data_IF_896713908832
#
_entry.id   IF_896713908832
#
_cell.length_a   1.000
_cell.length_b   1.000
_cell.length_c   1.000
_cell.angle_alpha   90.00
_cell.angle_beta   90.00
_cell.angle_gamma   90.00
#
_symmetry.space_group_name_H-M   'P 1'
#
loop_
_entity.id
_entity.type
_entity.pdbx_description
1 polymer ?
#
# COMPACT_ATOMS: atom_id res chain seq x y z
N UNK A 1 -7.86 18.79 -10.99
CA UNK A 1 -6.49 18.38 -12.26
C UNK A 1 -6.98 16.96 -12.16
N UNK A 2 -7.20 16.49 -13.61
CA UNK A 2 -7.69 15.04 -13.39
C UNK A 2 -6.38 13.92 -13.91
N UNK A 3 -5.32 14.12 -13.38
CA UNK A 3 -3.77 12.78 -13.53
C UNK A 3 -3.11 12.58 -12.23
N UNK A 4 -3.72 11.55 -11.50
CA UNK A 4 -2.60 11.04 -10.46
C UNK A 4 -1.64 10.65 -10.80
N UNK A 5 -0.47 11.03 -9.61
CA UNK A 5 1.01 10.74 -9.46
C UNK A 5 1.37 9.14 -8.82
N UNK A 6 2.26 8.79 -8.98
CA UNK A 6 3.18 7.57 -8.01
C UNK A 6 4.17 8.56 -7.20
N UNK A 7 4.36 7.64 -5.84
CA UNK A 7 5.15 8.32 -4.97
C UNK A 7 5.53 7.36 -4.45
N UNK A 8 6.89 7.13 -4.04
CA UNK A 8 7.38 6.40 -4.01
C UNK A 8 8.59 6.77 -2.23
N UNK A 9 8.36 6.09 -1.07
CA UNK A 9 8.38 6.41 0.44
C UNK A 9 9.78 5.13 0.50
N UNK A 10 10.78 5.95 -0.12
CA UNK A 10 11.27 4.67 0.50
C UNK A 10 13.05 5.01 1.26
N UNK A 11 13.79 4.15 1.43
CA UNK A 11 14.61 4.33 2.66
C UNK A 11 15.27 3.58 4.11
N UNK A 12 16.45 3.63 4.22
CA UNK A 12 16.39 2.88 5.60
C UNK A 12 15.63 3.35 6.87
N UNK A 13 15.60 5.14 7.01
CA UNK A 13 15.01 5.97 7.80
C UNK A 13 13.61 5.70 8.26
N UNK A 14 13.44 5.64 9.63
CA UNK A 14 12.12 5.74 9.73
C UNK A 14 10.95 7.47 9.15
N UNK A 15 9.80 6.42 8.89
CA UNK A 15 9.50 8.30 8.32
C UNK A 15 8.30 7.91 7.21
N UNK A 16 8.59 6.86 6.95
CA UNK A 16 8.20 6.53 5.50
C UNK A 16 6.51 6.20 5.54
N UNK A 17 6.36 5.53 6.36
CA UNK A 17 4.29 4.91 6.51
C UNK A 17 4.08 6.12 6.80
N UNK A 18 4.70 7.02 8.38
CA UNK A 18 4.28 8.12 8.45
C UNK A 18 3.91 9.25 7.78
N UNK A 19 5.12 9.63 6.88
CA UNK A 19 4.60 10.67 5.41
C UNK A 19 3.39 10.37 4.48
N UNK A 20 2.95 8.72 4.59
CA UNK A 20 1.99 8.34 3.98
C UNK A 20 0.49 8.66 4.31
N UNK A 21 0.53 8.45 5.61
CA UNK A 21 -0.51 8.61 6.59
C UNK A 21 -0.63 10.03 6.61
N UNK A 22 0.20 11.14 7.18
CA UNK A 22 0.46 12.28 6.53
C UNK A 22 -0.41 13.08 5.62
N UNK A 23 -0.10 12.38 4.47
CA UNK A 23 -0.72 12.97 3.28
C UNK A 23 -1.86 12.42 2.92
N UNK A 24 -2.17 10.84 3.63
CA UNK A 24 -3.71 10.34 3.45
C UNK A 24 -4.75 11.60 4.56
N UNK A 25 -4.15 12.14 5.46
CA UNK A 25 -5.20 12.89 6.54
C UNK A 25 -5.36 13.89 6.04
N UNK A 26 -4.20 14.81 5.04
CA UNK A 26 -4.29 15.90 4.30
C UNK A 26 -5.76 15.71 3.32
N UNK A 27 -5.20 14.67 2.68
CA UNK A 27 -6.37 14.35 1.46
C UNK A 27 -7.80 14.57 2.60
N UNK A 28 -8.15 13.56 3.44
CA UNK A 28 -9.65 13.11 3.85
C UNK A 28 -9.68 14.97 4.24
N UNK A 29 -8.96 15.43 5.10
CA UNK A 29 -9.51 17.12 5.75
C UNK A 29 -9.73 17.90 4.15
N UNK A 30 -9.68 17.70 2.96
CA UNK A 30 -10.28 18.41 1.72
C UNK A 30 -11.03 17.42 1.15
N UNK A 31 -11.51 16.59 1.93
CA UNK A 31 -12.79 15.90 1.69
C UNK A 31 -12.30 14.28 0.74
N UNK A 32 -11.26 14.32 0.43
CA UNK A 32 -10.84 13.23 -0.43
C UNK A 32 -11.25 11.92 0.19
N UNK A 33 -11.09 10.80 -0.80
CA UNK A 33 -11.47 8.94 0.26
C UNK A 33 -10.13 8.28 -0.16
N UNK A 34 -10.13 7.81 0.76
CA UNK A 34 -8.08 7.64 0.55
C UNK A 34 -8.49 5.44 1.24
N UNK A 35 -7.71 4.86 0.31
CA UNK A 35 -7.44 3.72 0.48
C UNK A 35 -6.27 3.19 1.50
N UNK A 36 -5.58 2.74 2.66
CA UNK A 36 -4.62 2.57 2.95
C UNK A 36 -4.30 0.87 3.05
N UNK A 37 -3.96 -0.01 2.08
CA UNK A 37 -3.37 -1.52 2.21
C UNK A 37 -2.23 -1.39 2.58
N UNK A 38 -1.58 -2.08 3.41
CA UNK A 38 -0.64 -2.51 4.16
C UNK A 38 -0.41 -4.17 4.00
N UNK A 39 1.29 -4.08 3.71
CA UNK A 39 1.79 -5.76 3.36
C UNK A 39 2.40 -5.80 4.46
N UNK A 40 2.12 -7.48 5.02
CA UNK A 40 3.14 -8.27 5.84
C UNK A 40 2.89 -7.72 7.27
N UNK A 41 1.98 -7.32 7.49
CA UNK A 41 1.47 -6.64 8.81
C UNK A 41 -0.28 -7.17 8.82
N UNK A 42 -0.41 -7.64 10.11
CA UNK A 42 -1.77 -8.68 10.32
C UNK A 42 -1.42 -8.26 11.89
N UNK A 43 -0.70 -7.23 12.29
CA UNK A 43 -0.65 -7.47 14.08
C UNK A 43 -1.30 -6.00 14.31
N UNK A 44 -1.85 -6.00 15.89
CA UNK A 44 -2.34 -4.37 15.93
C UNK A 44 -1.99 -3.27 15.88
N UNK A 45 -1.65 -2.41 15.04
CA UNK A 45 -1.13 -1.00 15.05
C UNK A 45 -2.44 0.19 15.29
N UNK A 46 -1.51 1.40 16.29
CA UNK A 46 -2.61 2.06 16.45
C UNK A 46 -3.20 2.78 16.02
N UNK A 47 -2.37 2.58 14.37
CA UNK A 47 -3.28 4.04 13.52
C UNK A 47 -4.14 3.15 12.55
N UNK A 48 -4.18 1.83 12.66
CA UNK A 48 -5.78 0.89 12.50
C UNK A 48 -7.21 1.96 13.45
N UNK A 49 -6.64 2.16 14.20
CA UNK A 49 -8.04 2.95 15.01
C UNK A 49 -8.44 4.25 14.48
N UNK A 50 -7.77 4.74 13.35
CA UNK A 50 -7.51 5.94 12.93
C UNK A 50 -8.66 6.01 12.15
N UNK A 51 -9.81 4.89 11.69
CA UNK A 51 -10.64 4.56 10.55
C UNK A 51 -12.03 5.31 11.54
N UNK A 52 -12.20 5.15 13.17
CA UNK A 52 -13.28 5.68 13.49
C UNK A 52 -13.32 7.27 14.03
N UNK A 53 -12.16 7.65 13.37
CA UNK A 53 -11.62 9.24 13.52
C UNK A 53 -12.06 9.92 12.09
N UNK A 54 -11.79 8.79 11.21
CA UNK A 54 -11.51 9.96 9.65
C UNK A 54 -12.16 8.65 8.61
N UNK A 55 -13.47 9.30 8.64
CA UNK A 55 -14.69 8.27 7.98
C UNK A 55 -14.44 8.18 6.16
N UNK A 56 -13.47 9.10 5.53
CA UNK A 56 -13.07 8.55 4.56
C UNK A 56 -12.00 7.94 4.12
N UNK A 57 -11.38 7.36 5.40
CA UNK A 57 -10.08 6.16 5.37
C UNK A 57 -10.55 5.00 5.16
N UNK A 58 -10.21 4.42 4.23
CA UNK A 58 -10.47 2.69 4.70
C UNK A 58 -9.06 1.99 4.88
N UNK A 59 -8.93 1.45 5.41
CA UNK A 59 -7.37 0.56 6.38
C UNK A 59 -7.41 -1.18 5.52
N UNK A 60 -6.78 -1.57 4.86
CA UNK A 60 -7.28 -3.22 5.04
C UNK A 60 -5.64 -3.93 4.73
N UNK A 61 -5.54 -4.82 5.85
CA UNK A 61 -4.13 -5.47 5.67
C UNK A 61 -4.07 -6.82 5.07
N UNK A 62 -2.81 -7.05 4.36
CA UNK A 62 -2.63 -8.28 3.36
C UNK A 62 -1.36 -9.01 4.04
N UNK A 63 -1.98 -9.36 5.47
CA UNK A 63 -0.51 -10.39 5.89
C UNK A 63 -0.92 -11.47 6.81
N UNK A 64 -0.12 -11.91 7.63
CA UNK A 64 -0.59 -12.78 9.25
C UNK A 64 -0.68 -11.86 9.77
N UNK A 65 -0.84 -12.65 11.33
CA UNK A 65 -0.35 -11.71 12.12
C UNK A 65 0.88 -11.99 12.95
N UNK A 66 1.76 -12.54 12.00
CA UNK A 66 2.87 -12.40 12.45
C UNK A 66 4.14 -11.89 11.16
N UNK A 67 5.34 -11.46 11.78
CA UNK A 67 6.21 -11.24 10.81
C UNK A 67 7.01 -12.05 10.33
N UNK A 68 7.14 -12.02 9.27
CA UNK A 68 7.97 -13.21 8.30
C UNK A 68 9.48 -12.94 8.67
N UNK A 69 10.11 -13.78 9.34
CA UNK A 69 11.18 -14.04 10.38
C UNK A 69 12.28 -14.91 8.88
N UNK A 70 11.37 -16.08 8.45
CA UNK A 70 12.55 -16.53 7.42
C UNK A 70 11.56 -16.63 6.32
N UNK A 71 11.95 -17.73 5.62
CA UNK A 71 11.98 -17.66 4.02
C UNK A 71 9.82 -17.83 4.04
N UNK A 72 9.22 -16.91 3.60
CA UNK A 72 7.61 -16.85 3.13
C UNK A 72 6.96 -18.21 3.06
N UNK A 73 6.15 -18.18 3.68
CA UNK A 73 4.77 -19.76 3.25
C UNK A 73 4.10 -20.07 2.35
N UNK A 74 4.03 -20.67 1.95
CA UNK A 74 2.34 -20.64 0.36
C UNK A 74 1.91 -20.14 0.94
N UNK A 75 1.18 -19.83 2.84
CA UNK A 75 -0.29 -19.09 3.38
C UNK A 75 0.91 -17.62 2.72
N UNK A 76 1.85 -17.05 2.96
CA UNK A 76 2.15 -15.97 2.61
C UNK A 76 2.11 -15.16 1.63
N UNK A 77 2.31 -15.90 0.81
CA UNK A 77 2.56 -16.15 -0.70
C UNK A 77 1.34 -15.57 -1.18
N UNK A 78 0.12 -16.81 -0.87
CA UNK A 78 -1.51 -16.45 -0.76
C UNK A 78 -1.82 -15.32 -0.30
N UNK A 79 -1.87 -15.04 0.65
CA UNK A 79 -2.21 -13.79 1.35
C UNK A 79 -2.16 -12.56 0.57
N UNK A 80 -0.88 -12.54 0.02
CA UNK A 80 -0.27 -11.02 -0.31
C UNK A 80 -0.78 -11.11 -1.85
N UNK A 81 -0.78 -12.26 -2.54
CA UNK A 81 -1.42 -12.26 -3.86
C UNK A 81 -2.89 -11.97 -3.83
N UNK A 82 -3.48 -12.63 -3.10
CA UNK A 82 -5.09 -11.71 -2.73
C UNK A 82 -5.20 -10.52 -2.48
N UNK A 83 -4.08 -9.81 -1.55
CA UNK A 83 -3.92 -8.64 -1.41
C UNK A 83 -3.76 -7.93 -2.52
N UNK A 84 -2.82 -7.88 -3.55
CA UNK A 84 -2.68 -7.54 -4.43
C UNK A 84 -3.66 -7.10 -5.46
N UNK A 85 -4.09 -8.32 -5.86
CA UNK A 85 -5.36 -8.11 -6.46
C UNK A 85 -6.74 -7.89 -6.23
N UNK A 86 -6.37 -7.29 -4.81
CA UNK A 86 -7.89 -6.48 -4.25
C UNK A 86 -7.69 -5.13 -4.86
N UNK A 87 -5.98 -4.73 -4.11
CA UNK A 87 -5.13 -3.85 -4.63
C UNK A 87 -5.42 -2.87 -6.49
N UNK A 88 -5.36 -4.10 -6.58
CA UNK A 88 -5.53 -4.09 -8.52
C UNK A 88 -7.32 -3.55 -8.28
N UNK A 89 -8.47 -3.80 -7.81
CA UNK A 89 -9.56 -3.79 -8.39
C UNK A 89 -9.46 -2.61 -7.54
N UNK A 90 -9.36 -2.43 -6.42
CA UNK A 90 -9.93 -0.87 -5.86
C UNK A 90 -8.87 0.16 -6.83
N UNK A 91 -7.85 -0.02 -7.61
CA UNK A 91 -7.33 0.81 -8.58
C UNK A 91 -7.44 1.39 -9.65
N UNK A 92 -8.20 0.23 -10.21
CA UNK A 92 -9.27 0.01 -11.40
C UNK A 92 -10.18 0.67 -11.41
N UNK A 93 -11.02 0.44 -10.27
CA UNK A 93 -12.25 0.80 -9.72
C UNK A 93 -12.29 2.59 -9.65
N UNK A 94 -11.49 3.36 -9.21
CA UNK A 94 -10.88 4.49 -8.79
C UNK A 94 -12.25 5.29 -8.31
N UNK A 95 -12.85 4.42 -7.21
CA UNK A 95 -13.45 5.22 -5.89
C UNK A 95 -12.38 6.36 -4.99
N UNK A 96 -11.70 5.61 -4.53
CA UNK A 96 -10.80 6.47 -4.04
C UNK A 96 -9.61 7.41 -4.62
N UNK A 97 -9.02 8.55 -4.40
CA UNK A 97 -8.31 9.79 -4.60
C UNK A 97 -7.27 9.62 -4.40
N UNK A 98 -7.01 8.52 -3.18
CA UNK A 98 -5.64 8.44 -2.87
C UNK A 98 -5.06 6.63 -2.59
N UNK A 99 -4.72 5.88 -2.98
CA UNK A 99 -4.10 4.24 -3.03
C UNK A 99 -3.12 4.37 -2.40
N UNK A 100 -3.06 3.98 -0.95
CA UNK A 100 -1.88 3.62 -0.26
C UNK A 100 -1.33 2.36 -0.26
N UNK A 101 -0.37 1.69 -1.05
CA UNK A 101 0.28 0.39 -0.58
C UNK A 101 1.62 0.48 0.19
N UNK A 102 1.67 0.43 1.74
CA UNK A 102 2.75 0.58 2.63
C UNK A 102 3.35 -0.98 2.45
N UNK A 103 4.77 -1.13 2.69
CA UNK A 103 5.42 -2.07 2.67
C UNK A 103 5.52 -2.83 1.58
N UNK A 104 4.84 -2.35 0.64
CA UNK A 104 5.04 -3.60 -0.93
C UNK A 104 6.39 -3.44 -1.25
N UNK A 105 7.76 -2.36 -1.17
CA UNK A 105 8.55 -2.53 -1.39
C UNK A 105 9.06 -3.92 -0.41
N UNK A 106 8.82 -3.89 0.64
CA UNK A 106 9.25 -5.26 1.52
C UNK A 106 8.50 -6.64 0.81
N UNK A 107 7.04 -6.53 0.56
CA UNK A 107 6.56 -7.56 0.18
C UNK A 107 7.22 -8.08 -1.22
N UNK A 108 7.77 -7.46 -2.12
CA UNK A 108 8.55 -7.48 -3.24
C UNK A 108 10.06 -8.70 -3.01
N UNK A 109 10.69 -7.66 -1.97
CA UNK A 109 12.01 -8.21 -1.26
C UNK A 109 12.12 -9.74 -0.49
N UNK A 110 10.48 -9.94 -0.26
CA UNK A 110 10.40 -11.51 0.37
C UNK A 110 10.00 -12.16 -0.68
N UNK A 111 9.74 -11.83 -2.27
CA UNK A 111 9.32 -12.24 -3.01
C UNK A 111 8.05 -12.79 -2.95
N UNK A 112 7.18 -12.53 -2.60
CA UNK A 112 5.75 -12.80 -2.31
C UNK A 112 4.72 -12.51 -3.54
N UNK A 113 5.14 -11.59 -4.29
CA UNK A 113 5.03 -11.48 -5.74
C UNK A 113 6.20 -10.34 -6.39
N UNK A 114 6.32 -10.77 -7.75
CA UNK A 114 6.77 -9.83 -8.67
C UNK A 114 7.02 -8.27 -8.59
N UNK A 115 8.14 -7.67 -9.01
CA UNK A 115 7.65 -5.96 -9.63
C UNK A 115 6.75 -5.89 -10.62
N UNK A 116 6.84 -6.75 -11.53
CA UNK A 116 6.10 -7.07 -12.99
C UNK A 116 4.88 -6.62 -12.71
N UNK A 117 4.60 -7.63 -11.73
CA UNK A 117 3.07 -8.08 -11.39
C UNK A 117 2.53 -6.67 -10.23
N UNK A 118 3.17 -5.97 -10.03
CA UNK A 118 2.61 -4.71 -9.34
C UNK A 118 3.10 -3.51 -10.49
N UNK A 119 3.89 -3.56 -11.44
CA UNK A 119 3.90 -2.89 -12.58
C UNK A 119 2.85 -2.68 -13.54
N UNK A 120 2.09 -3.72 -13.30
CA UNK A 120 0.76 -3.97 -14.26
C UNK A 120 -0.32 -3.38 -13.57
N UNK A 121 -0.62 -3.64 -11.86
CA UNK A 121 -1.78 -3.35 -11.48
C UNK A 121 -1.34 -1.50 -11.50
N UNK A 122 -0.22 -1.04 -11.39
CA UNK A 122 -0.16 0.73 -11.34
C UNK A 122 -0.56 1.08 -12.91
N UNK A 123 -0.20 -0.23 -13.83
CA UNK A 123 -0.77 0.90 -15.32
C UNK A 123 -2.15 0.55 -15.34
N UNK A 124 -2.94 -0.07 -14.58
CA UNK A 124 -4.66 -0.42 -14.98
C UNK A 124 -5.23 0.28 -14.02
N UNK A 125 -4.50 1.36 -13.22
CA UNK A 125 -5.20 2.42 -12.11
C UNK A 125 -6.06 3.07 -13.06
N UNK A 126 -7.12 3.55 -12.51
CA UNK A 126 -7.91 4.93 -12.75
C UNK A 126 -6.77 6.14 -13.31
N UNK A 127 -6.83 7.16 -14.07
CA UNK A 127 -5.97 7.95 -14.08
C UNK A 127 -5.94 9.35 -13.21
N UNK A 128 -6.94 9.47 -12.49
CA UNK A 128 -6.92 10.30 -11.43
C UNK A 128 -6.50 9.62 -10.14
N UNK A 129 -6.60 8.32 -9.82
CA UNK A 129 -5.81 7.62 -8.69
C UNK A 129 -4.27 8.54 -7.99
N UNK A 130 -3.83 8.60 -7.35
CA UNK A 130 -2.25 9.04 -6.73
C UNK A 130 -2.03 7.99 -6.00
N UNK A 131 -1.24 7.07 -6.36
CA UNK A 131 -0.31 5.90 -5.60
C UNK A 131 0.46 6.62 -4.47
N UNK A 132 0.75 6.09 -3.22
CA UNK A 132 1.79 6.18 -2.36
C UNK A 132 2.27 4.56 -2.34
N UNK A 133 3.44 4.51 -2.49
CA UNK A 133 4.42 2.83 -2.05
C UNK A 133 5.32 3.10 -1.16
N UNK A 134 4.80 2.45 0.03
CA UNK A 134 6.26 2.39 0.94
C UNK A 134 7.00 1.07 1.00
N UNK A 135 8.34 1.61 1.76
CA UNK A 135 9.31 0.00 2.36
C UNK A 135 10.25 0.74 1.93
N UNK A 136 11.27 -0.51 2.45
CA UNK A 136 12.59 -0.68 2.68
C UNK A 136 13.08 -0.71 1.48
N UNK A 137 14.39 -0.54 1.40
CA UNK A 137 15.10 -1.19 0.05
C UNK A 137 14.73 -0.84 -1.20
N UNK A 138 15.17 0.04 -1.92
CA UNK A 138 15.47 0.26 -3.45
C UNK A 138 16.16 -0.28 -4.88
N UNK A 139 16.51 -1.49 -4.15
CA UNK A 139 17.85 -2.35 -4.75
C UNK A 139 17.39 -1.73 -6.80
N UNK A 140 18.49 -1.09 -7.17
CA UNK A 140 18.54 -0.56 -7.85
C UNK A 140 17.25 -0.98 -9.17
N UNK A 141 16.75 -0.57 -9.64
CA UNK A 141 15.32 -0.86 -11.10
C UNK A 141 14.17 -1.64 -10.77
N UNK A 142 13.65 -0.56 -9.93
CA UNK A 142 11.77 -0.71 -9.64
C UNK A 142 10.87 0.64 -10.03
N UNK A 143 11.31 1.45 -11.02
CA UNK A 143 10.68 2.34 -11.62
C UNK A 143 11.03 3.02 -12.87
#
# INVERSE_FOLDING_TARGET
>A
MNKGYIHVYTGNGKGKTTAALGLSIRAICAGKKVFFGQFIKGMDYNELKSVEYLPNLQIEQFGRDCFIYNEPTDEDIKLAKEGLEECRKILKEGKYDIVVLDELNIAIYFKLFTSDEVIKILKERAPHVEVIITGRYDGEKYY
#
